data_IF_118026016621
#
_entry.id   IF_118026016621
#
_cell.length_a   1.000
_cell.length_b   1.000
_cell.length_c   1.000
_cell.angle_alpha   90.00
_cell.angle_beta   90.00
_cell.angle_gamma   90.00
#
_symmetry.space_group_name_H-M   'P 1'
#
loop_
_entity.id
_entity.type
_entity.pdbx_description
1 polymer ?
#
# COMPACT_ATOMS: atom_id res chain seq x y z
N UNK A 1 -9.74 -12.23 52.02
CA UNK A 1 -9.98 -13.01 50.61
C UNK A 1 -10.01 -11.84 49.74
N UNK A 2 -8.98 -11.12 48.81
CA UNK A 2 -9.37 -9.78 47.87
C UNK A 2 -9.23 -10.73 46.78
N UNK A 3 -10.80 -10.61 46.24
CA UNK A 3 -11.57 -11.10 44.76
C UNK A 3 -10.25 -9.65 43.73
N UNK A 4 -9.74 -10.71 43.21
CA UNK A 4 -9.00 -10.03 41.70
C UNK A 4 -9.96 -10.19 40.61
N UNK A 5 -10.43 -8.84 40.29
CA UNK A 5 -11.64 -8.30 39.29
C UNK A 5 -10.99 -8.89 37.99
N UNK A 6 -11.98 -9.70 37.20
CA UNK A 6 -11.12 -10.07 36.03
C UNK A 6 -10.48 -9.00 35.32
N UNK A 7 -9.22 -8.87 34.29
CA UNK A 7 -8.72 -8.20 33.97
C UNK A 7 -9.40 -7.76 32.44
N UNK A 8 -10.36 -6.61 32.01
CA UNK A 8 -10.95 -6.80 30.75
C UNK A 8 -10.19 -7.01 30.06
N UNK A 9 -10.63 -8.08 29.03
CA UNK A 9 -9.71 -8.70 27.83
C UNK A 9 -9.74 -7.29 26.85
N UNK A 10 -8.10 -7.03 26.84
CA UNK A 10 -8.22 -6.06 25.85
C UNK A 10 -8.69 -5.99 24.08
N UNK A 11 -9.19 -5.63 23.92
CA UNK A 11 -9.84 -6.08 22.24
C UNK A 11 -8.66 -5.71 21.42
N UNK A 12 -8.23 -7.17 21.26
CA UNK A 12 -7.11 -7.13 19.92
C UNK A 12 -6.88 -5.93 18.78
N UNK A 13 -5.84 -5.53 18.99
CA UNK A 13 -5.38 -4.35 17.64
C UNK A 13 -4.35 -5.05 16.87
N UNK A 14 -5.35 -5.16 15.75
CA UNK A 14 -4.46 -5.96 14.57
C UNK A 14 -3.73 -4.64 13.60
N UNK A 15 -2.42 -4.94 13.66
CA UNK A 15 -1.52 -4.23 12.48
C UNK A 15 -1.39 -4.19 10.69
N UNK A 16 -1.90 -4.01 10.29
CA UNK A 16 -1.15 -3.85 8.81
C UNK A 16 -0.36 -2.63 7.90
N UNK A 17 0.74 -3.29 7.54
CA UNK A 17 1.63 -2.48 7.29
C UNK A 17 1.73 -2.63 5.37
N UNK A 18 1.22 -1.35 5.07
CA UNK A 18 1.30 -1.05 3.23
C UNK A 18 2.73 -0.58 2.99
N UNK A 19 3.52 -1.62 1.98
CA UNK A 19 4.79 -1.03 1.70
C UNK A 19 4.70 -0.76 0.15
N UNK A 20 5.20 0.56 0.19
CA UNK A 20 5.14 0.62 -1.50
C UNK A 20 6.29 0.01 -2.01
N UNK A 21 6.65 -0.25 -3.58
CA UNK A 21 7.44 -0.91 -3.86
C UNK A 21 8.92 0.00 -4.24
N UNK A 22 9.79 -0.63 -4.27
CA UNK A 22 11.01 -0.19 -4.57
C UNK A 22 11.21 1.19 -5.79
N UNK A 23 12.11 1.73 -5.69
CA UNK A 23 12.07 2.82 -7.44
C UNK A 23 12.21 1.91 -8.91
N UNK A 24 11.90 1.77 -9.97
CA UNK A 24 12.07 1.76 -10.90
C UNK A 24 12.53 2.63 -12.04
N UNK A 25 12.93 2.59 -13.20
CA UNK A 25 13.44 3.93 -14.40
C UNK A 25 12.09 5.09 -14.41
N UNK A 26 11.20 4.13 -14.84
CA UNK A 26 9.84 4.89 -14.85
C UNK A 26 9.44 6.06 -13.88
N UNK A 27 9.64 5.45 -12.30
CA UNK A 27 9.77 6.35 -11.45
C UNK A 27 11.12 7.61 -11.71
N UNK A 28 11.92 7.37 -12.07
CA UNK A 28 13.04 8.42 -12.28
C UNK A 28 12.53 9.34 -13.35
N UNK A 29 12.18 8.74 -14.55
CA UNK A 29 11.92 9.42 -15.73
C UNK A 29 9.92 9.91 -15.34
N UNK A 30 9.96 9.91 -14.19
CA UNK A 30 8.58 10.59 -13.89
C UNK A 30 7.42 10.04 -14.80
N UNK A 31 7.19 8.90 -15.65
CA UNK A 31 6.39 7.98 -16.39
C UNK A 31 5.50 7.46 -15.45
N UNK A 32 4.16 7.51 -15.84
CA UNK A 32 3.16 6.79 -15.39
C UNK A 32 3.09 5.27 -16.00
N UNK A 33 3.53 4.52 -14.80
CA UNK A 33 3.45 2.93 -15.48
C UNK A 33 2.12 2.24 -15.26
N UNK A 34 0.96 2.58 -14.21
CA UNK A 34 0.05 1.65 -14.02
C UNK A 34 0.43 0.41 -13.81
N UNK A 35 -0.12 -0.44 -15.17
CA UNK A 35 -0.10 -2.48 -14.94
C UNK A 35 1.03 -2.70 -15.53
N UNK A 36 1.86 -1.76 -16.21
CA UNK A 36 3.23 -2.13 -17.09
C UNK A 36 4.23 -2.97 -15.97
N UNK A 37 4.40 -4.02 -16.36
CA UNK A 37 5.36 -4.83 -15.56
C UNK A 37 7.08 -4.42 -15.84
N UNK A 38 7.14 -3.46 -14.70
CA UNK A 38 8.69 -3.12 -14.93
C UNK A 38 9.43 -3.32 -13.87
N UNK A 39 10.63 -3.60 -14.03
CA UNK A 39 11.90 -4.14 -13.03
C UNK A 39 11.80 -2.75 -12.29
N UNK A 40 12.39 -2.97 -10.53
CA UNK A 40 13.32 -2.44 -10.20
C UNK A 40 14.78 -1.82 -10.74
N UNK A 41 14.66 0.02 -10.37
CA UNK A 41 15.99 0.22 -10.75
C UNK A 41 17.15 -0.28 -10.08
N UNK A 42 18.68 -0.31 -10.40
CA UNK A 42 19.29 -0.52 -9.34
C UNK A 42 19.48 0.31 -7.96
N UNK A 43 19.05 1.48 -7.78
CA UNK A 43 18.73 2.50 -6.61
C UNK A 43 17.28 1.72 -5.67
N UNK A 44 16.60 1.19 -6.76
CA UNK A 44 14.85 0.86 -6.01
C UNK A 44 15.78 -0.93 -5.36
N UNK A 45 16.51 -1.65 -6.28
CA UNK A 45 16.97 -2.87 -5.23
C UNK A 45 18.07 -2.63 -4.10
N UNK A 46 18.37 -1.64 -4.03
CA UNK A 46 18.98 -1.14 -2.56
C UNK A 46 18.44 -0.42 -1.76
N UNK A 47 16.74 0.27 -2.38
CA UNK A 47 16.28 0.66 -1.10
C UNK A 47 14.95 -0.79 -0.68
N UNK A 48 15.07 -1.53 -1.65
CA UNK A 48 14.16 -2.88 -0.95
C UNK A 48 14.83 -3.51 0.22
N UNK A 49 16.62 -3.44 -0.22
CA UNK A 49 16.95 -4.37 0.89
C UNK A 49 17.58 -3.58 2.13
N UNK A 50 17.29 -1.96 1.98
CA UNK A 50 17.44 -1.26 3.35
C UNK A 50 16.07 -1.49 3.42
N UNK A 51 15.19 -1.58 2.99
CA UNK A 51 13.67 -1.55 3.88
C UNK A 51 12.98 -2.89 4.63
N UNK A 52 13.85 -4.19 3.69
CA UNK A 52 13.48 -5.21 4.09
C UNK A 52 13.53 -5.79 5.50
N UNK A 53 15.08 -5.76 6.23
CA UNK A 53 15.80 -5.61 7.77
C UNK A 53 14.09 -4.79 8.56
N UNK A 54 14.10 -3.88 8.27
CA UNK A 54 13.06 -2.58 9.19
C UNK A 54 11.64 -3.22 9.22
N UNK A 55 11.16 -3.77 7.68
CA UNK A 55 10.17 -4.30 8.53
C UNK A 55 9.92 -5.61 8.91
N UNK A 56 10.98 -6.74 8.55
CA UNK A 56 11.03 -7.73 9.02
C UNK A 56 11.06 -7.74 10.83
N UNK A 57 12.19 -7.03 11.13
CA UNK A 57 11.69 -6.41 12.76
C UNK A 57 10.41 -6.43 13.57
N UNK A 58 9.15 -5.90 12.92
CA UNK A 58 8.55 -6.67 13.01
C UNK A 58 7.60 -7.52 13.17
N UNK A 59 8.35 -8.52 12.82
CA UNK A 59 7.99 -9.85 12.89
C UNK A 59 6.58 -9.86 12.37
N UNK A 60 6.50 -9.60 10.74
CA UNK A 60 5.56 -9.89 10.07
C UNK A 60 4.64 -11.41 10.47
N UNK A 61 3.24 -11.41 10.53
CA UNK A 61 3.00 -12.88 10.04
C UNK A 61 2.92 -13.39 8.67
N UNK A 62 2.45 -12.54 8.05
CA UNK A 62 2.35 -12.95 6.30
C UNK A 62 2.82 -12.12 5.70
N UNK A 63 3.46 -11.66 4.20
CA UNK A 63 3.56 -11.25 3.54
C UNK A 63 2.76 -11.51 2.17
N UNK A 64 1.79 -10.93 1.30
CA UNK A 64 1.36 -10.58 0.00
C UNK A 64 1.09 -9.77 -0.53
N UNK A 65 1.95 -9.80 -1.58
CA UNK A 65 2.62 -8.76 -2.82
C UNK A 65 1.42 -8.64 -3.96
N UNK A 66 1.37 -7.63 -4.84
CA UNK A 66 0.96 -7.36 -5.90
C UNK A 66 2.11 -8.15 -6.41
N UNK A 67 1.60 -8.90 -7.81
CA UNK A 67 2.61 -10.15 -8.85
C UNK A 67 3.21 -9.08 -9.63
N UNK A 68 3.29 -7.85 -9.65
CA UNK A 68 4.35 -6.78 -10.48
C UNK A 68 5.20 -6.95 -9.88
N UNK A 69 6.61 -7.33 -10.81
CA UNK A 69 8.18 -7.76 -10.49
C UNK A 69 8.65 -6.72 -9.62
N UNK A 70 8.43 -5.34 -9.76
CA UNK A 70 8.47 -4.05 -8.65
C UNK A 70 8.21 -4.46 -7.52
N UNK A 71 6.94 -4.86 -7.23
CA UNK A 71 6.11 -4.95 -5.60
C UNK A 71 6.64 -6.47 -5.18
N UNK A 72 6.64 -7.37 -6.18
CA UNK A 72 7.49 -8.92 -5.89
C UNK A 72 8.66 -8.95 -5.32
N UNK A 73 9.44 -8.24 -6.17
CA UNK A 73 11.12 -8.24 -5.54
C UNK A 73 11.37 -7.47 -4.04
N UNK A 74 10.60 -6.51 -4.32
CA UNK A 74 10.92 -5.58 -2.57
C UNK A 74 9.79 -6.52 -1.98
N UNK A 75 9.14 -7.18 -2.06
CA UNK A 75 8.52 -7.89 -1.12
C UNK A 75 9.39 -9.22 -1.10
N UNK A 76 9.82 -9.77 -1.65
CA UNK A 76 10.99 -11.18 -1.08
C UNK A 76 12.26 -10.01 -0.26
N UNK A 77 12.34 -9.23 -0.52
CA UNK A 77 13.72 -8.49 0.42
C UNK A 77 12.94 -8.29 1.47
N UNK A 78 11.89 -8.18 1.96
CA UNK A 78 11.06 -8.44 3.57
C UNK A 78 11.20 -10.13 3.58
N UNK A 79 10.66 -10.67 2.92
CA UNK A 79 10.47 -12.10 3.11
C UNK A 79 11.99 -12.95 3.21
N UNK A 80 12.80 -12.59 2.49
CA UNK A 80 14.16 -13.14 2.75
C UNK A 80 14.58 -12.70 4.50
N UNK A 81 14.51 -11.46 4.44
CA UNK A 81 15.44 -10.98 5.96
C UNK A 81 14.09 -11.45 7.14
N UNK A 82 12.87 -11.66 6.93
CA UNK A 82 11.97 -12.26 8.05
C UNK A 82 11.75 -13.65 7.83
N UNK A 83 12.51 -14.32 7.12
CA UNK A 83 12.28 -15.94 6.89
C UNK A 83 10.52 -16.61 6.53
N UNK A 84 9.80 -15.49 5.73
CA UNK A 84 8.86 -15.71 5.19
C UNK A 84 8.60 -15.85 3.52
N UNK A 85 7.48 -16.98 3.59
CA UNK A 85 7.55 -16.91 1.85
C UNK A 85 6.54 -15.83 1.34
N UNK A 86 6.61 -15.30 0.00
CA UNK A 86 6.16 -14.15 -0.30
C UNK A 86 4.76 -14.73 -1.35
N UNK A 87 3.17 -14.46 -0.72
CA UNK A 87 2.25 -14.79 -1.30
C UNK A 87 2.22 -13.60 -2.60
N UNK A 88 1.29 -14.00 -3.20
CA UNK A 88 1.32 -13.02 -4.47
C UNK A 88 -0.62 -12.74 -4.27
N UNK A 89 -1.01 -11.50 -4.89
CA UNK A 89 -2.35 -11.66 -5.25
C UNK A 89 -2.46 -9.96 -6.23
N UNK A 90 -3.36 -10.59 -7.67
CA UNK A 90 -3.42 -9.57 -8.43
C UNK A 90 -4.42 -8.52 -8.25
N UNK A 91 -4.95 -8.52 -7.44
CA UNK A 91 -5.95 -7.74 -6.74
C UNK A 91 -4.92 -6.40 -6.14
N UNK A 92 -3.71 -6.68 -5.65
CA UNK A 92 -2.82 -5.40 -4.87
C UNK A 92 -2.12 -4.71 -6.06
N UNK A 93 -2.50 -5.11 -7.78
CA UNK A 93 -1.44 -4.38 -8.28
C UNK A 93 -1.93 -2.96 -8.96
N UNK A 94 -0.97 -2.12 -9.48
CA UNK A 94 -1.27 -0.51 -8.93
C UNK A 94 -3.15 -0.43 -10.00
N UNK A 95 -3.39 1.26 -9.85
CA UNK A 95 -4.11 1.62 -10.95
C UNK A 95 -4.00 1.57 -12.16
N UNK A 96 -5.12 1.04 -12.69
CA UNK A 96 -4.62 0.34 -14.16
C UNK A 96 -4.67 1.78 -14.88
N UNK A 97 -4.10 2.34 -15.47
CA UNK A 97 -3.62 3.98 -15.89
C UNK A 97 -3.91 4.26 -17.02
N UNK A 98 -4.81 2.89 -17.96
CA UNK A 98 -5.11 2.97 -19.64
C UNK A 98 -4.00 3.77 -20.29
N UNK A 99 -4.55 4.55 -21.05
CA UNK A 99 -3.69 5.47 -22.04
C UNK A 99 -2.68 5.58 -21.79
N UNK A 100 -2.71 6.69 -20.78
CA UNK A 100 -1.48 7.28 -19.90
C UNK A 100 -0.64 6.04 -19.43
N UNK A 101 -0.36 5.31 -19.42
CA UNK A 101 0.52 4.19 -19.18
C UNK A 101 2.14 4.51 -20.36
N UNK A 102 2.88 4.21 -19.37
CA UNK A 102 4.21 4.62 -20.11
C UNK A 102 4.13 6.60 -20.17
N UNK A 103 3.46 7.01 -20.69
CA UNK A 103 3.66 8.43 -20.98
C UNK A 103 4.32 9.07 -19.74
N UNK A 104 4.85 10.51 -20.04
CA UNK A 104 5.55 11.30 -19.08
C UNK A 104 4.33 11.86 -18.33
N UNK A 105 4.30 12.69 -17.02
CA UNK A 105 3.31 13.58 -16.29
C UNK A 105 3.36 14.69 -17.77
N UNK A 106 4.48 15.20 -18.07
CA UNK A 106 3.84 16.10 -19.21
C UNK A 106 3.66 15.75 -20.48
N UNK A 107 3.65 14.22 -21.30
CA UNK A 107 2.87 14.05 -22.16
C UNK A 107 1.26 14.15 -21.84
N UNK A 108 1.04 13.71 -21.00
CA UNK A 108 -0.25 13.81 -20.47
C UNK A 108 -0.78 15.26 -20.62
N UNK A 109 -0.08 15.98 -19.45
CA UNK A 109 -0.83 16.97 -19.57
C UNK A 109 -0.93 18.10 -20.48
N UNK A 110 0.07 17.71 -21.64
CA UNK A 110 0.11 18.98 -22.74
C UNK A 110 -0.83 18.17 -24.19
N UNK A 111 -1.09 16.91 -23.82
CA UNK A 111 -2.82 16.05 -24.27
C UNK A 111 -3.92 16.80 -24.22
N UNK A 112 -3.82 17.19 -22.65
CA UNK A 112 -4.97 17.27 -22.01
C UNK A 112 -4.37 18.03 -20.54
N UNK A 113 -4.44 19.77 -20.79
CA UNK A 113 -4.15 20.82 -19.63
C UNK A 113 -5.31 20.44 -18.31
N UNK A 114 -4.90 20.21 -17.30
CA UNK A 114 -4.90 19.94 -15.80
C UNK A 114 -5.74 18.96 -15.77
N UNK A 115 -6.18 17.68 -16.91
CA UNK A 115 -6.75 16.65 -16.57
C UNK A 115 -5.94 15.82 -15.45
N UNK A 116 -4.48 15.66 -15.34
CA UNK A 116 -4.09 14.62 -13.89
C UNK A 116 -4.16 15.41 -12.62
N UNK A 117 -4.24 16.81 -12.66
CA UNK A 117 -4.80 17.08 -11.39
C UNK A 117 -6.07 17.59 -11.40
N UNK A 118 -7.46 17.24 -12.25
CA UNK A 118 -8.59 16.74 -11.88
C UNK A 118 -8.83 15.17 -11.35
N UNK A 119 -8.20 14.49 -11.92
CA UNK A 119 -7.91 12.86 -11.42
C UNK A 119 -7.29 12.84 -10.38
N UNK A 120 -6.51 13.51 -9.94
CA UNK A 120 -5.86 13.65 -8.61
C UNK A 120 -6.84 13.98 -7.54
N UNK A 121 -7.65 15.22 -7.84
CA UNK A 121 -8.30 15.73 -7.11
C UNK A 121 -9.95 14.83 -6.25
N UNK A 122 -10.37 13.89 -7.54
CA UNK A 122 -11.75 13.24 -7.96
C UNK A 122 -11.35 11.79 -7.73
N UNK A 123 -11.55 11.02 -6.98
CA UNK A 123 -11.42 9.39 -6.66
C UNK A 123 -12.31 9.01 -7.46
N UNK A 124 -13.05 9.41 -8.13
CA UNK A 124 -14.10 9.16 -9.31
C UNK A 124 -13.90 8.51 -10.83
N UNK A 125 -12.76 9.79 -10.87
CA UNK A 125 -12.37 9.98 -12.28
C UNK A 125 -10.88 8.63 -12.20
N UNK A 126 -11.66 8.25 -13.74
CA UNK A 126 -10.41 7.29 -14.54
C UNK A 126 -9.80 7.83 -15.64
N UNK A 127 -8.69 7.25 -15.81
CA UNK A 127 -7.73 7.75 -17.02
C UNK A 127 -8.35 7.24 -18.57
N UNK A 128 -8.57 7.50 -19.63
CA UNK A 128 -9.48 6.82 -20.72
C UNK A 128 -8.58 5.22 -20.63
N UNK A 129 -10.11 4.31 -20.36
CA UNK A 129 -9.51 2.88 -20.70
C UNK A 129 -9.03 2.81 -19.33
N UNK A 130 -8.98 2.83 -18.47
CA UNK A 130 -8.16 3.14 -16.86
C UNK A 130 -9.34 2.93 -15.82
N UNK A 131 -8.65 2.72 -14.75
CA UNK A 131 -9.48 2.45 -12.99
C UNK A 131 -9.41 3.88 -12.67
N UNK A 132 -10.30 4.31 -11.86
CA UNK A 132 -10.81 5.29 -10.97
C UNK A 132 -10.23 4.51 -9.37
N UNK A 133 -9.53 5.66 -8.40
CA UNK A 133 -9.48 4.76 -7.16
C UNK A 133 -10.48 4.36 -6.33
N UNK A 134 -11.83 4.58 -7.06
CA UNK A 134 -12.80 3.58 -6.30
C UNK A 134 -12.58 2.22 -6.93
N UNK A 135 -12.47 2.08 -7.94
CA UNK A 135 -12.36 0.61 -8.76
C UNK A 135 -11.26 -0.29 -8.03
N UNK A 136 -9.85 0.90 -7.59
CA UNK A 136 -9.00 0.11 -6.99
C UNK A 136 -9.37 -0.13 -5.52
N UNK A 137 -9.79 0.71 -4.96
CA UNK A 137 -10.34 0.27 -3.18
C UNK A 137 -11.13 -1.10 -3.29
N UNK A 138 -12.36 -1.12 -4.60
CA UNK A 138 -13.10 -1.82 -4.49
C UNK A 138 -12.51 -3.46 -4.96
N UNK A 139 -11.36 -4.21 -5.53
CA UNK A 139 -10.72 -5.15 -5.84
C UNK A 139 -10.07 -4.95 -4.57
N UNK A 140 -8.80 -4.21 -4.31
CA UNK A 140 -8.46 -4.52 -3.01
C UNK A 140 -8.42 -4.69 -1.63
N UNK A 141 -9.89 -4.19 -1.43
CA UNK A 141 -10.49 -4.01 0.04
C UNK A 141 -10.75 -6.12 0.69
N UNK A 142 -11.09 -6.82 -0.09
CA UNK A 142 -11.62 -7.56 -0.17
C UNK A 142 -10.20 -8.40 0.33
N UNK A 143 -9.19 -8.60 -0.56
CA UNK A 143 -7.59 -8.68 0.16
C UNK A 143 -8.01 -8.58 1.63
N UNK A 144 -8.10 -7.52 2.58
CA UNK A 144 -7.71 -7.36 3.77
C UNK A 144 -8.82 -7.75 4.44
N UNK A 145 -10.07 -8.50 4.44
CA UNK A 145 -11.06 -8.83 4.59
C UNK A 145 -10.86 -10.21 4.70
N UNK A 146 -10.34 -11.02 3.75
CA UNK A 146 -10.26 -12.49 3.27
C UNK A 146 -8.82 -12.73 4.58
N UNK A 147 -7.76 -11.91 4.36
CA UNK A 147 -7.10 -11.77 5.73
C UNK A 147 -7.15 -11.74 7.01
N UNK A 148 -8.28 -11.27 7.59
CA UNK A 148 -9.22 -10.98 8.34
C UNK A 148 -9.89 -12.24 8.99
N UNK A 149 -10.43 -12.62 8.21
CA UNK A 149 -11.72 -14.40 8.11
C UNK A 149 -10.01 -15.52 8.19
N UNK A 150 -8.73 -15.13 7.33
CA UNK A 150 -7.92 -16.16 7.90
C UNK A 150 -7.03 -17.01 8.70
N UNK A 151 -6.64 -15.52 9.30
CA UNK A 151 -5.76 -15.22 10.22
C UNK A 151 -6.09 -14.77 11.63
N UNK A 152 -6.43 -15.93 12.48
CA UNK A 152 -6.74 -15.66 13.49
C UNK A 152 -5.62 -14.55 14.17
N UNK A 153 -4.33 -15.07 14.34
CA UNK A 153 -3.09 -14.78 15.43
C UNK A 153 -2.95 -13.14 14.55
N UNK A 154 -3.26 -12.67 13.89
CA UNK A 154 -3.43 -11.56 13.39
C UNK A 154 -2.95 -10.12 14.32
N UNK A 155 -3.95 -10.70 15.37
CA UNK A 155 -3.84 -9.48 16.66
C UNK A 155 -2.05 -9.42 17.58
N UNK A 156 -1.53 -10.54 17.11
CA UNK A 156 -0.14 -10.74 17.92
C UNK A 156 1.05 -10.36 17.13
N UNK A 157 0.90 -10.14 15.71
CA UNK A 157 1.73 -10.03 14.53
C UNK A 157 1.01 -9.42 13.43
N UNK A 158 1.47 -7.99 12.92
CA UNK A 158 1.45 -7.30 11.71
C UNK A 158 0.97 -7.94 10.40
N UNK A 159 0.18 -7.96 9.77
CA UNK A 159 0.29 -8.32 8.14
C UNK A 159 0.87 -7.33 7.40
N UNK A 160 1.82 -7.81 6.46
CA UNK A 160 2.40 -6.68 5.40
C UNK A 160 1.76 -7.09 3.72
N UNK A 161 1.14 -5.43 3.46
CA UNK A 161 1.27 -5.79 2.01
C UNK A 161 2.28 -5.08 1.02
N UNK A 162 2.61 -5.57 -0.01
CA UNK A 162 3.58 -4.58 -0.90
C UNK A 162 3.08 -4.63 -1.95
N UNK A 163 3.12 -3.19 -1.90
CA UNK A 163 2.38 -2.62 -3.42
C UNK A 163 3.03 -1.32 -4.00
N UNK A 164 1.75 -0.06 -4.64
CA UNK A 164 2.09 0.56 -5.27
C UNK A 164 1.67 1.78 -4.60
N UNK A 165 1.63 2.83 -4.76
CA UNK A 165 1.40 4.10 -4.55
C UNK A 165 -0.19 5.01 -4.49
N UNK A 166 -0.34 4.63 -5.69
CA UNK A 166 -1.96 4.77 -6.17
C UNK A 166 -3.10 3.78 -5.38
N UNK A 167 -2.67 2.31 -5.45
CA UNK A 167 -3.53 1.59 -4.67
C UNK A 167 -3.07 1.86 -2.94
N UNK A 168 -2.42 2.12 -2.12
CA UNK A 168 -2.22 2.19 -1.19
C UNK A 168 -2.86 3.42 -0.18
N UNK A 169 -2.90 4.27 -1.18
CA UNK A 169 -3.46 5.62 -0.81
C UNK A 169 -5.07 5.42 -1.33
N UNK A 170 -5.77 4.38 -2.25
CA UNK A 170 -6.92 4.15 -2.32
C UNK A 170 -7.65 3.16 -1.36
N UNK A 171 -6.81 2.22 -1.42
CA UNK A 171 -7.29 0.98 0.08
C UNK A 171 -7.38 1.66 1.54
N UNK A 172 -6.09 2.42 2.18
CA UNK A 172 -5.61 3.43 3.06
C UNK A 172 -7.34 4.40 3.19
N UNK A 173 -7.88 4.54 2.19
CA UNK A 173 -8.85 5.82 2.42
C UNK A 173 -10.18 4.95 3.00
N UNK A 174 -10.51 3.72 1.62
CA UNK A 174 -11.55 2.67 2.00
C UNK A 174 -11.57 2.04 3.57
N UNK A 175 -10.27 1.96 3.87
CA UNK A 175 -10.14 1.08 5.30
C UNK A 175 -10.42 2.35 6.26
N UNK A 176 -10.11 3.05 6.06
CA UNK A 176 -10.18 4.53 7.01
C UNK A 176 -11.88 4.97 6.94
N UNK A 177 -13.03 4.59 6.17
CA UNK A 177 -13.77 5.18 5.62
C UNK A 177 -14.29 6.41 5.04
N UNK A 178 -13.05 6.94 5.06
CA UNK A 178 -13.27 8.00 4.34
C UNK A 178 -14.07 8.99 3.16
N UNK A 179 -14.56 9.42 3.30
CA UNK A 179 -15.86 10.22 2.21
C UNK A 179 -15.05 10.81 1.37
N UNK A 180 -15.74 10.21 -0.44
CA UNK A 180 -14.52 9.64 -1.62
C UNK A 180 -14.41 11.44 -1.39
N UNK A 181 -14.76 12.02 -1.49
CA UNK A 181 -14.58 14.07 -1.19
C UNK A 181 -12.97 14.28 -0.84
N UNK A 182 -12.76 13.13 0.20
CA UNK A 182 -11.34 13.61 0.86
C UNK A 182 -10.77 12.47 1.01
N UNK A 183 -10.81 11.57 -0.26
CA UNK A 183 -9.45 10.91 -0.79
C UNK A 183 -8.57 11.54 -1.00
N UNK A 184 -8.47 12.50 -2.01
CA UNK A 184 -7.42 13.41 -2.34
C UNK A 184 -6.48 14.19 -0.82
N UNK A 185 -6.60 13.68 0.18
CA UNK A 185 -6.34 13.89 1.39
C UNK A 185 -4.72 13.56 1.62
N UNK A 186 -4.88 11.99 1.13
CA UNK A 186 -3.52 10.77 1.28
C UNK A 186 -2.90 10.99 0.06
N UNK A 187 -1.60 12.25 0.36
CA UNK A 187 -0.34 12.09 -0.49
C UNK A 187 -0.03 11.09 -0.97
N UNK A 188 0.95 11.65 -1.72
CA UNK A 188 2.01 10.68 -2.41
C UNK A 188 3.45 9.93 -1.09
N UNK A 189 2.92 8.25 -1.62
CA UNK A 189 3.99 7.68 -0.87
C UNK A 189 5.76 7.71 -1.74
N UNK A 190 6.64 7.55 -0.80
CA UNK A 190 7.74 7.44 -1.60
C UNK A 190 7.76 5.93 -1.96
N UNK A 191 9.00 5.73 -2.48
CA UNK A 191 9.39 4.52 -2.76
C UNK A 191 10.35 3.58 -1.76
N UNK A 192 9.76 2.38 -1.20
CA UNK A 192 9.74 1.61 -0.19
C UNK A 192 9.27 2.52 1.16
N UNK A 193 8.18 3.65 1.43
CA UNK A 193 7.67 4.27 2.47
C UNK A 193 6.64 3.29 2.53
N UNK A 194 6.11 3.00 3.94
CA UNK A 194 5.16 2.51 4.15
C UNK A 194 3.50 3.34 4.81
N UNK A 195 2.58 2.79 4.78
CA UNK A 195 1.89 2.81 5.37
C UNK A 195 1.18 2.22 6.86
N UNK A 196 1.26 2.50 7.89
CA UNK A 196 1.04 1.73 9.66
C UNK A 196 -0.25 2.08 9.94
N UNK A 197 -1.95 0.91 9.74
CA UNK A 197 -2.63 1.34 10.44
C UNK A 197 -3.03 0.31 11.46
N UNK A 198 -3.77 0.17 12.41
CA UNK A 198 -4.06 -0.17 13.46
C UNK A 198 -5.86 -0.62 13.64
N UNK A 199 -6.19 -1.82 13.30
CA UNK A 199 -7.47 -2.17 13.02
C UNK A 199 -7.92 -2.36 14.59
N UNK A 200 -9.17 -1.92 15.19
CA UNK A 200 -9.58 -2.12 16.71
C UNK A 200 -11.24 -3.25 16.43
N UNK A 201 -10.97 -4.05 17.31
CA UNK A 201 -13.24 -4.58 17.36
C UNK A 201 -12.87 -5.68 17.10
N UNK A 202 -13.61 -5.84 16.57
CA UNK A 202 -14.37 -7.59 15.99
C UNK A 202 -13.91 -7.67 14.84
N UNK A 203 -13.77 -9.03 14.11
CA UNK A 203 -13.54 -9.35 12.16
C UNK A 203 -14.65 -8.50 11.80
N UNK A 204 -15.79 -8.31 12.17
CA UNK A 204 -17.46 -7.72 11.26
C UNK A 204 -17.50 -6.40 11.77
N UNK A 205 -16.85 -5.82 12.59
CA UNK A 205 -16.94 -4.59 13.09
C UNK A 205 -15.83 -4.21 13.29
N UNK A 206 -14.59 -3.95 12.30
CA UNK A 206 -13.64 -3.68 12.47
C UNK A 206 -13.27 -1.74 12.49
N UNK A 207 -12.67 -1.41 13.19
CA UNK A 207 -12.44 0.21 12.64
C UNK A 207 -10.95 0.51 12.48
N UNK A 208 -10.16 0.80 11.54
CA UNK A 208 -9.17 1.37 11.02
C UNK A 208 -8.87 2.69 11.53
N UNK A 209 -7.38 2.76 12.20
CA UNK A 209 -7.00 3.83 12.65
C UNK A 209 -5.74 4.42 11.51
N UNK A 210 -5.70 5.07 11.42
CA UNK A 210 -3.92 5.44 10.60
C UNK A 210 -3.22 5.93 11.52
N UNK A 211 -2.32 4.77 11.55
CA UNK A 211 -0.99 5.24 12.83
C UNK A 211 -0.09 6.09 12.02
N UNK A 212 0.42 5.53 10.80
CA UNK A 212 2.03 6.57 10.31
C UNK A 212 1.15 6.39 8.90
N UNK A 213 1.66 7.53 8.08
CA UNK A 213 1.91 7.78 6.53
C UNK A 213 3.37 7.96 6.27
N UNK A 214 3.57 7.70 4.96
CA UNK A 214 4.88 7.24 4.33
C UNK A 214 6.26 7.50 5.42
N UNK A 215 6.23 6.53 6.37
CA UNK A 215 7.55 6.41 6.96
C UNK A 215 8.56 5.32 6.23
N UNK A 216 9.73 5.68 6.38
CA UNK A 216 10.65 5.03 5.57
C UNK A 216 12.00 4.43 6.59
N UNK A 217 12.64 3.99 5.65
CA UNK A 217 13.95 2.88 6.63
C UNK A 217 14.67 4.10 6.67
N UNK A 218 15.09 5.22 5.91
CA UNK A 218 15.61 6.26 6.00
C UNK A 218 15.05 7.59 6.12
N UNK A 219 15.44 8.80 6.95
CA UNK A 219 15.09 9.60 6.66
C UNK A 219 15.08 10.44 5.01
N UNK A 220 13.80 10.73 4.90
CA UNK A 220 13.56 11.04 3.42
C UNK A 220 13.95 12.28 3.42
N UNK A 221 15.20 12.37 2.66
CA UNK A 221 15.49 13.79 2.09
C UNK A 221 14.14 14.14 0.83
N UNK A 222 13.64 14.64 1.06
CA UNK A 222 12.55 15.89 0.22
C UNK A 222 11.26 14.78 -0.13
N UNK A 223 10.23 14.81 0.69
CA UNK A 223 9.07 14.43 0.15
C UNK A 223 8.52 15.99 -0.70
N UNK A 224 8.48 16.26 -1.49
CA UNK A 224 8.01 17.24 -1.86
C UNK A 224 7.38 17.01 -3.22
#
# INVERSE_FOLDING_TARGET
>A
MTSSAPRAASNPVRRLILLRHGQTEYNADSRMQGQLDTDLSELGRTQAKSAGPVIADRRPLTIVSSDLRRAYFTAVAVGDAAGLPVLTDTRLRETHLGEWQGLTHHDVDERTPGVRSAWRADATLAPPGGESRIDVANRSLPVVHELLDTHPDWAERPVVLVAHGGLIAALTAALLDLPIDRWAVLGGLGNTSWVQLSGHGDVKSIEWRLDVWNASASVANDVL
#
